data_IF_511032236025
#
_entry.id   IF_511032236025
#
_cell.length_a   1.000
_cell.length_b   1.000
_cell.length_c   1.000
_cell.angle_alpha   90.00
_cell.angle_beta   90.00
_cell.angle_gamma   90.00
#
_symmetry.space_group_name_H-M   'P 1'
#
loop_
_entity.id
_entity.type
_entity.pdbx_description
1 polymer ?
#
# COMPACT_ATOMS: atom_id res chain seq x y z
N UNK A 1 9.41 -14.50 -13.61
CA UNK A 1 9.07 -13.95 -12.50
C UNK A 1 8.14 -14.53 -11.87
N UNK A 2 7.84 -15.02 -10.44
CA UNK A 2 6.45 -15.63 -10.08
C UNK A 2 5.37 -14.15 -9.68
N UNK A 3 5.75 -12.79 -9.94
CA UNK A 3 5.02 -12.15 -9.56
C UNK A 3 5.21 -11.01 -11.08
N UNK A 4 4.74 -10.91 -11.98
CA UNK A 4 4.64 -9.62 -13.02
C UNK A 4 3.75 -8.66 -13.30
N UNK A 5 3.65 -7.34 -13.57
CA UNK A 5 2.94 -6.24 -13.30
C UNK A 5 3.62 -5.59 -14.68
N UNK A 6 2.79 -5.46 -16.02
CA UNK A 6 3.44 -4.16 -16.80
C UNK A 6 2.35 -3.52 -16.60
N UNK A 7 3.00 -2.03 -16.09
CA UNK A 7 2.05 -0.67 -16.47
C UNK A 7 2.83 0.27 -17.39
N UNK A 8 1.76 0.74 -18.14
CA UNK A 8 1.80 1.86 -18.77
C UNK A 8 2.60 3.35 -18.85
N UNK A 9 2.61 4.08 -19.79
CA UNK A 9 3.00 5.30 -19.33
C UNK A 9 2.15 6.26 -18.80
N UNK A 10 2.21 6.12 -17.55
CA UNK A 10 1.40 6.50 -16.96
C UNK A 10 1.63 7.77 -16.24
N UNK A 11 0.81 9.19 -15.51
CA UNK A 11 0.94 9.76 -14.77
C UNK A 11 0.41 9.29 -13.19
N UNK A 12 1.85 8.62 -12.21
CA UNK A 12 1.61 8.10 -11.29
C UNK A 12 0.85 9.30 -9.72
N UNK A 13 1.11 10.90 -10.36
CA UNK A 13 1.36 11.59 -9.21
C UNK A 13 1.09 12.91 -9.40
N UNK A 14 0.65 13.32 -10.64
CA UNK A 14 0.40 14.59 -11.45
C UNK A 14 -0.85 15.29 -10.69
N UNK A 15 -1.72 14.51 -10.45
CA UNK A 15 -3.10 14.98 -10.06
C UNK A 15 -3.78 14.40 -8.60
N UNK A 16 -5.05 15.14 -8.29
CA UNK A 16 -5.20 14.20 -6.75
C UNK A 16 -5.71 12.77 -7.31
N UNK A 17 -6.24 12.51 -8.10
CA UNK A 17 -6.83 11.50 -8.54
C UNK A 17 -5.79 10.69 -9.06
N UNK A 18 -4.19 10.44 -8.92
CA UNK A 18 -3.52 9.56 -9.54
C UNK A 18 -3.40 8.61 -8.46
N UNK A 19 -2.43 7.74 -8.44
CA UNK A 19 -2.21 6.31 -7.87
C UNK A 19 -1.27 6.86 -6.52
N UNK A 20 -0.47 7.85 -6.67
CA UNK A 20 -0.15 8.17 -5.31
C UNK A 20 -0.60 8.97 -4.22
N UNK A 21 -1.21 10.03 -4.98
CA UNK A 21 -2.04 10.84 -4.25
C UNK A 21 -3.64 9.83 -3.47
N UNK A 22 -4.64 9.24 -4.10
CA UNK A 22 -5.03 8.01 -3.81
C UNK A 22 -5.09 7.42 -2.63
N UNK A 23 -3.56 6.25 -2.78
CA UNK A 23 -2.89 5.85 -2.13
C UNK A 23 -2.22 6.30 -0.43
N UNK A 24 -1.72 7.49 -0.63
CA UNK A 24 -1.68 8.83 0.36
C UNK A 24 -2.92 9.09 1.47
N UNK A 25 -4.19 9.53 0.40
CA UNK A 25 -5.31 9.91 0.99
C UNK A 25 -5.87 8.12 2.13
N UNK A 26 -6.00 7.23 1.55
CA UNK A 26 -6.14 5.73 2.31
C UNK A 26 -5.29 5.68 3.89
N UNK A 27 -4.12 6.19 3.36
CA UNK A 27 -2.92 5.51 4.60
C UNK A 27 -2.98 7.15 5.13
N UNK A 28 -3.44 7.79 5.16
CA UNK A 28 -3.62 8.80 6.29
C UNK A 28 -4.58 8.79 7.37
N UNK A 29 -6.14 8.29 6.44
CA UNK A 29 -7.13 8.37 7.04
C UNK A 29 -6.86 6.92 8.32
N UNK A 30 -6.48 6.20 7.41
CA UNK A 30 -5.94 4.98 8.09
C UNK A 30 -5.03 5.36 9.45
N UNK A 31 -4.22 5.76 8.91
CA UNK A 31 -3.39 6.38 10.34
C UNK A 31 -3.65 7.65 11.42
N UNK A 32 -5.07 8.12 10.57
CA UNK A 32 -5.68 8.67 11.86
C UNK A 32 -6.52 8.26 12.72
N UNK A 33 -7.38 7.41 12.34
CA UNK A 33 -8.20 6.01 12.85
C UNK A 33 -6.98 5.15 14.07
N UNK A 34 -6.10 4.70 13.47
CA UNK A 34 -5.15 4.03 14.43
C UNK A 34 -4.44 5.08 15.79
N UNK A 35 -3.84 6.34 15.35
CA UNK A 35 -4.18 6.88 16.03
C UNK A 35 -5.00 7.25 17.23
N UNK A 36 -6.13 7.17 17.20
CA UNK A 36 -7.24 7.65 17.81
C UNK A 36 -7.42 6.15 18.83
N UNK A 37 -7.06 5.09 18.20
CA UNK A 37 -7.64 4.29 18.74
C UNK A 37 -6.86 3.65 19.96
N UNK A 38 -5.44 3.62 19.76
CA UNK A 38 -4.53 3.44 20.58
C UNK A 38 -4.01 4.31 21.62
N UNK A 39 -4.03 4.02 22.93
CA UNK A 39 -3.03 3.92 24.04
C UNK A 39 -1.71 2.98 23.97
N UNK A 40 -0.91 3.20 23.36
CA UNK A 40 0.45 2.63 24.19
C UNK A 40 1.27 1.23 23.55
N UNK A 41 0.05 0.75 23.41
CA UNK A 41 0.68 -0.78 23.44
C UNK A 41 0.84 -1.43 22.20
N UNK A 42 -0.28 -1.41 21.28
CA UNK A 42 -0.21 -2.69 20.03
C UNK A 42 -0.68 -1.82 19.11
N UNK A 43 0.39 -1.93 17.89
CA UNK A 43 0.08 -1.21 16.39
C UNK A 43 -0.77 -2.29 16.04
N UNK A 44 -2.08 -2.23 15.29
CA UNK A 44 -1.98 -3.39 14.68
C UNK A 44 -1.33 -4.01 13.43
N UNK A 45 -1.43 -4.86 13.33
CA UNK A 45 -0.40 -5.97 12.14
C UNK A 45 -1.08 -5.10 11.03
N UNK A 46 0.06 -5.16 9.90
CA UNK A 46 -0.67 -4.85 8.45
C UNK A 46 -0.56 -6.39 8.15
N UNK A 47 -2.33 -6.76 7.80
CA UNK A 47 -2.27 -8.31 7.03
C UNK A 47 -2.27 -7.93 5.44
N UNK A 48 -1.85 -7.14 4.73
CA UNK A 48 -1.10 -7.44 3.49
C UNK A 48 0.04 -8.35 3.70
N UNK A 49 0.22 -8.82 2.40
CA UNK A 49 1.18 -9.67 1.34
C UNK A 49 2.54 -8.82 1.61
N UNK A 50 3.30 -9.28 2.23
CA UNK A 50 4.56 -8.24 2.02
C UNK A 50 5.86 -8.82 0.69
N UNK A 51 6.51 -8.38 0.47
CA UNK A 51 7.26 -8.54 -1.06
C UNK A 51 8.49 -9.16 -0.35
N UNK A 52 9.17 -8.65 1.08
CA UNK A 52 10.78 -8.74 1.25
C UNK A 52 10.60 -9.99 1.96
N UNK A 53 11.96 -10.79 1.91
CA UNK A 53 12.06 -12.27 1.95
C UNK A 53 12.62 -12.19 3.66
N UNK A 54 12.84 -11.11 4.39
CA UNK A 54 13.53 -11.33 5.38
C UNK A 54 12.18 -10.84 6.67
N UNK A 55 12.30 -10.93 8.22
CA UNK A 55 11.30 -10.85 9.18
C UNK A 55 11.51 -9.31 9.07
N UNK A 56 11.54 -8.30 8.12
CA UNK A 56 11.81 -7.26 8.39
C UNK A 56 10.22 -6.31 7.59
N UNK A 57 9.29 -7.10 6.87
CA UNK A 57 8.17 -6.50 6.91
C UNK A 57 7.93 -5.58 6.18
N UNK A 58 8.43 -4.77 5.73
CA UNK A 58 8.27 -3.13 4.82
C UNK A 58 7.60 -2.65 3.85
N UNK A 59 7.69 -4.33 2.87
CA UNK A 59 6.74 -4.04 1.35
C UNK A 59 5.93 -4.65 1.44
N UNK A 60 4.88 -4.09 1.42
CA UNK A 60 3.35 -4.54 1.24
C UNK A 60 2.64 -4.46 0.17
N UNK A 61 1.93 -5.65 -0.50
CA UNK A 61 1.36 -5.52 -1.43
C UNK A 61 0.46 -3.99 -2.04
N UNK A 62 0.47 -3.51 -2.71
CA UNK A 62 0.04 -1.99 -2.88
C UNK A 62 -1.91 -2.24 -2.63
N UNK A 63 -2.12 -2.99 -3.43
CA UNK A 63 -3.54 -3.80 -3.57
C UNK A 63 -4.57 -4.00 -2.17
N UNK A 64 -3.59 -5.24 -1.72
CA UNK A 64 -3.78 -6.09 -0.18
C UNK A 64 -3.87 -4.54 0.57
N UNK A 65 -2.78 -3.68 0.94
CA UNK A 65 -2.65 -2.50 1.80
C UNK A 65 -3.80 -1.75 1.51
N UNK A 66 -4.01 -1.25 0.18
CA UNK A 66 -4.81 -0.54 -0.31
C UNK A 66 -6.62 -1.05 0.60
N UNK A 67 -7.02 -2.41 0.94
CA UNK A 67 -8.12 -2.98 0.99
C UNK A 67 -8.26 -2.87 2.39
N UNK A 68 -6.41 -3.08 3.14
CA UNK A 68 -6.68 -3.09 4.73
C UNK A 68 -7.28 -1.79 5.57
N UNK A 69 -6.73 -0.70 4.52
CA UNK A 69 -7.25 0.64 4.54
C UNK A 69 -8.38 1.07 4.82
N UNK A 70 -9.30 0.72 3.41
CA UNK A 70 -10.38 0.25 3.62
C UNK A 70 -11.27 -0.09 4.73
N UNK A 71 -10.88 -1.03 4.82
CA UNK A 71 -11.89 -2.18 6.13
C UNK A 71 -11.93 -1.36 7.17
N UNK A 72 -10.65 -0.68 7.19
CA UNK A 72 -10.03 -0.35 8.94
C UNK A 72 -11.25 1.04 9.27
N UNK A 73 -11.59 1.78 7.74
CA UNK A 73 -11.97 3.40 7.76
C UNK A 73 -13.64 2.91 7.53
N UNK A 74 -14.02 1.73 7.02
CA UNK A 74 -15.00 1.01 6.88
C UNK A 74 -16.01 1.14 8.32
N UNK A 75 -15.27 0.61 9.27
CA UNK A 75 -15.92 0.19 10.61
C UNK A 75 -16.04 1.52 11.00
N UNK A 76 -15.59 2.83 10.93
CA UNK A 76 -15.94 3.97 11.20
C UNK A 76 -16.86 5.18 9.83
N UNK A 77 -16.63 4.67 8.89
CA UNK A 77 -17.26 5.69 8.18
C UNK A 77 -17.23 4.49 6.31
N UNK A 78 -18.17 3.88 6.60
CA UNK A 78 -18.52 3.35 5.43
C UNK A 78 -18.21 3.62 3.99
N UNK A 79 -19.13 4.82 4.24
CA UNK A 79 -19.13 5.85 2.44
C UNK A 79 -17.53 6.47 2.29
N UNK A 80 -17.27 6.69 3.30
CA UNK A 80 -15.48 7.63 2.87
C UNK A 80 -14.96 6.49 2.38
N UNK A 81 -14.62 5.68 3.02
CA UNK A 81 -13.90 4.64 2.64
C UNK A 81 -14.14 3.20 1.47
N UNK A 82 -15.55 3.38 1.25
CA UNK A 82 -16.21 3.11 -0.46
C UNK A 82 -15.10 4.28 -1.24
N UNK A 83 -15.53 5.50 -1.18
CA UNK A 83 -14.87 6.95 -1.77
C UNK A 83 -13.44 6.81 -2.20
N UNK A 84 -12.52 6.43 -0.79
CA UNK A 84 -11.58 6.73 -1.25
C UNK A 84 -10.50 5.60 -2.16
N UNK A 85 -11.33 4.17 -1.29
CA UNK A 85 -11.03 3.00 -2.38
C UNK A 85 -10.53 2.87 -3.35
N UNK A 86 -12.25 3.38 -4.39
CA UNK A 86 -12.92 3.57 -5.57
C UNK A 86 -11.81 4.84 -6.44
N UNK A 87 -11.45 5.57 -6.11
CA UNK A 87 -10.76 6.69 -6.46
C UNK A 87 -9.48 5.72 -6.55
N UNK A 88 -9.01 4.95 -5.49
CA UNK A 88 -7.52 4.15 -5.45
C UNK A 88 -7.67 3.54 -6.57
N UNK A 89 -8.73 2.30 -6.83
CA UNK A 89 -8.41 1.49 -7.78
C UNK A 89 -8.72 1.71 -9.18
N UNK A 90 -9.48 2.89 -9.49
CA UNK A 90 -9.63 3.86 -10.38
C UNK A 90 -8.69 3.88 -11.27
N UNK A 91 -7.63 4.91 -10.35
CA UNK A 91 -6.17 5.19 -11.09
C UNK A 91 -5.47 4.15 -11.10
N UNK A 92 -5.58 2.82 -9.99
CA UNK A 92 -4.64 1.60 -10.12
C UNK A 92 -4.87 1.01 -11.48
N UNK A 93 -6.39 1.25 -11.92
CA UNK A 93 -6.80 0.02 -12.93
C UNK A 93 -6.11 1.29 -14.15
N UNK A 94 -6.50 2.43 -14.09
CA UNK A 94 -5.64 3.05 -15.34
C UNK A 94 -4.32 2.63 -15.89
N UNK A 95 -3.68 2.63 -14.81
CA UNK A 95 -1.90 2.24 -14.83
C UNK A 95 -1.29 1.16 -15.06
N UNK A 96 -2.33 -0.09 -14.50
CA UNK A 96 -2.19 -1.69 -15.03
C UNK A 96 -2.56 -1.72 -16.80
N UNK A 97 -1.76 -2.31 -16.99
CA UNK A 97 -1.91 -3.43 -18.15
C UNK A 97 -2.23 -4.49 -18.17
N UNK A 98 -1.11 -5.22 -17.31
CA UNK A 98 -1.38 -6.51 -17.37
C UNK A 98 -0.62 -7.24 -15.78
N UNK A 99 -1.26 -7.99 -14.84
CA UNK A 99 -0.40 -8.68 -14.08
C UNK A 99 -0.68 -10.17 -14.55
N UNK A 100 0.20 -10.85 -13.47
CA UNK A 100 0.40 -12.32 -13.36
C UNK A 100 1.22 -12.67 -12.43
N UNK A 101 0.42 -13.85 -11.68
CA UNK A 101 1.72 -14.57 -10.51
C UNK A 101 1.47 -15.91 -10.69
N UNK A 102 2.06 -16.74 -10.18
CA UNK A 102 2.12 -17.98 -9.49
C UNK A 102 1.03 -17.87 -8.63
N UNK A 103 0.65 -19.01 -8.08
CA UNK A 103 -0.12 -19.18 -7.14
C UNK A 103 0.86 -18.99 -5.60
N UNK A 104 2.22 -19.67 -5.60
CA UNK A 104 3.22 -19.50 -4.70
C UNK A 104 4.59 -19.78 -5.03
N UNK A 105 5.26 -18.82 -4.31
CA UNK A 105 6.79 -18.54 -4.05
C UNK A 105 7.31 -18.96 -2.82
N UNK A 106 8.16 -20.61 -2.81
CA UNK A 106 8.83 -21.18 -1.76
C UNK A 106 6.88 -21.22 -0.97
N UNK A 107 7.31 -20.50 0.76
CA UNK A 107 6.08 -20.83 1.38
C UNK A 107 5.11 -19.69 0.66
N UNK A 108 5.41 -18.73 0.25
CA UNK A 108 4.44 -17.06 0.31
C UNK A 108 3.52 -17.34 -0.21
N UNK A 109 2.27 -17.28 -0.16
CA UNK A 109 0.98 -17.40 -1.12
C UNK A 109 1.08 -16.08 -1.68
N UNK A 110 0.89 -16.33 -3.02
CA UNK A 110 1.05 -15.09 -4.36
C UNK A 110 -0.68 -14.59 -4.96
N UNK A 111 -1.39 -15.70 -4.29
CA UNK A 111 -2.88 -15.50 -4.65
C UNK A 111 -3.04 -14.04 -4.74
N UNK A 112 -3.83 -12.86 -5.45
CA UNK A 112 -4.03 -11.62 -4.98
C UNK A 112 -3.29 -10.50 -5.04
N UNK A 113 -2.20 -10.96 -5.37
CA UNK A 113 -0.62 -10.37 -5.42
C UNK A 113 -0.47 -9.38 -6.75
N UNK A 114 -0.63 -8.33 -6.63
CA UNK A 114 -0.57 -6.96 -7.52
C UNK A 114 0.38 -6.63 -8.32
N UNK A 115 1.74 -6.95 -7.94
CA UNK A 115 2.95 -6.91 -8.39
C UNK A 115 3.32 -5.62 -8.10
N UNK A 116 2.76 -4.81 -7.33
CA UNK A 116 3.41 -3.15 -6.94
C UNK A 116 3.24 -3.68 -5.35
N UNK A 117 4.62 -2.98 -4.79
CA UNK A 117 4.40 -2.24 -3.40
C UNK A 117 4.44 -1.14 -2.99
N UNK A 118 3.78 -1.02 -1.71
CA UNK A 118 4.34 0.21 -0.81
C UNK A 118 5.14 -0.72 0.56
N UNK A 119 5.98 0.62 0.62
CA UNK A 119 7.03 0.98 1.80
C UNK A 119 5.81 1.68 3.09
N UNK A 120 5.97 0.42 3.88
CA UNK A 120 5.31 1.62 5.27
C UNK A 120 6.18 1.48 6.39
N UNK A 121 7.00 2.45 7.16
CA UNK A 121 7.75 2.11 7.84
C UNK A 121 7.72 1.47 9.09
N UNK A 122 7.84 0.41 9.55
CA UNK A 122 7.91 -0.39 11.03
C UNK A 122 8.91 0.20 12.42
N UNK A 123 8.65 -0.01 13.25
CA UNK A 123 8.85 0.16 14.63
C UNK A 123 9.97 0.01 14.92
N UNK A 124 10.76 -1.16 13.56
CA UNK A 124 12.23 -1.57 13.75
C UNK A 124 12.47 -0.65 12.36
N UNK A 125 13.24 0.68 12.22
CA UNK A 125 13.60 1.12 11.39
C UNK A 125 15.08 0.56 10.94
N UNK A 126 15.31 0.45 9.76
CA UNK A 126 16.36 -0.05 9.42
C UNK A 126 17.31 1.26 8.80
N UNK A 127 18.27 1.15 9.77
CA UNK A 127 19.07 2.94 9.44
C UNK A 127 19.38 2.54 8.13
N UNK A 128 18.80 3.67 7.45
CA UNK A 128 19.60 4.33 6.44
C UNK A 128 18.77 4.04 5.41
N UNK A 129 17.81 3.02 5.49
CA UNK A 129 16.68 2.84 4.34
C UNK A 129 15.58 3.77 4.29
N UNK A 130 14.94 4.05 5.37
CA UNK A 130 14.14 4.85 5.69
C UNK A 130 14.75 5.98 4.51
N UNK A 131 15.90 7.08 5.19
CA UNK A 131 16.13 8.09 4.57
C UNK A 131 16.56 7.77 3.11
N UNK A 132 16.46 6.82 2.75
CA UNK A 132 17.02 6.51 1.21
C UNK A 132 15.17 6.90 0.43
N UNK A 133 14.38 6.39 1.08
CA UNK A 133 12.97 6.17 0.85
C UNK A 133 12.58 7.63 0.87
N UNK A 134 12.94 8.77 1.59
CA UNK A 134 12.51 9.79 2.16
C UNK A 134 12.80 10.49 0.64
N UNK A 135 13.81 10.23 -0.10
CA UNK A 135 14.63 10.53 -1.20
C UNK A 135 13.85 10.35 -2.43
N UNK A 136 13.33 9.34 -2.13
CA UNK A 136 12.25 8.86 -3.64
C UNK A 136 11.24 9.60 -3.97
N UNK A 137 10.64 9.81 -5.21
CA UNK A 137 9.26 10.39 -5.66
C UNK A 137 8.43 10.32 -5.01
N UNK A 138 8.66 9.13 -5.24
CA UNK A 138 7.17 8.46 -4.19
C UNK A 138 6.81 9.23 -2.94
N UNK A 139 7.79 9.23 -1.93
CA UNK A 139 7.84 9.96 -0.69
C UNK A 139 7.47 11.47 -0.79
N UNK A 140 8.37 12.18 -1.75
CA UNK A 140 8.15 13.61 -2.41
C UNK A 140 6.87 14.07 -2.63
N UNK A 141 6.29 13.30 -3.20
CA UNK A 141 4.66 13.16 -3.86
C UNK A 141 3.57 13.05 -2.78
N UNK A 142 3.79 11.94 -1.81
CA UNK A 142 2.75 11.69 -0.43
C UNK A 142 3.07 12.01 0.28
N UNK A 143 4.25 13.31 0.71
CA UNK A 143 4.18 14.20 1.94
C UNK A 143 4.27 15.50 1.20
#
# INVERSE_FOLDING_TARGET
ADVYTLVGDFDFCNHPLSVFPCINKLAEEFGRLKAASYSDAHLPSITAMTYDRENVHLFFDLKQFARMCHDKIAADDEQKAENLHDNFLKAYNACKVYTRHTDRFMSINLRGACGLSVYVPGPSIVSGLDEYYQNLAWYKWSH
#
